data_IF_941536762990
#
_entry.id   IF_941536762990
#
_cell.length_a   1.000
_cell.length_b   1.000
_cell.length_c   1.000
_cell.angle_alpha   90.00
_cell.angle_beta   90.00
_cell.angle_gamma   90.00
#
_symmetry.space_group_name_H-M   'P 1'
#
loop_
_entity.id
_entity.type
_entity.pdbx_description
1 polymer ?
#
# COMPACT_ATOMS: atom_id res chain seq x y z
N UNK A 1 -54.34 21.00 5.02
CA UNK A 1 -54.23 20.06 4.12
C UNK A 1 -55.44 19.48 3.18
N UNK A 2 -55.05 19.80 1.76
CA UNK A 2 -56.21 19.81 0.98
C UNK A 2 -56.40 18.27 1.14
N UNK A 3 -57.70 18.02 1.01
CA UNK A 3 -58.09 16.25 1.77
C UNK A 3 -58.31 15.36 0.12
N UNK A 4 -57.51 16.11 -0.99
CA UNK A 4 -57.27 15.37 -2.54
C UNK A 4 -56.04 15.06 -2.28
N UNK A 5 -55.01 14.85 -1.74
CA UNK A 5 -53.69 14.48 -1.80
C UNK A 5 -53.72 13.20 -1.13
N UNK A 6 -53.12 12.10 -2.17
CA UNK A 6 -52.74 10.86 -1.94
C UNK A 6 -51.39 10.32 -2.45
N UNK A 7 -50.82 10.33 -0.49
CA UNK A 7 -49.04 10.17 -1.02
C UNK A 7 -48.86 8.70 -0.93
N UNK A 8 -48.38 8.28 -1.92
CA UNK A 8 -48.16 7.08 -2.06
C UNK A 8 -46.20 7.00 -1.80
N UNK A 9 -46.15 6.13 -0.98
CA UNK A 9 -44.68 5.78 -0.40
C UNK A 9 -44.43 4.58 -1.07
N UNK A 10 -43.31 4.52 -1.95
CA UNK A 10 -42.92 3.05 -2.28
C UNK A 10 -41.35 3.15 -2.18
N UNK A 11 -40.88 2.21 -1.36
CA UNK A 11 -39.95 2.03 -1.09
C UNK A 11 -39.11 1.31 -2.02
N UNK A 12 -38.01 2.13 -2.30
CA UNK A 12 -36.68 1.87 -3.90
C UNK A 12 -35.46 0.87 -3.44
N UNK A 13 -36.02 0.16 -2.33
CA UNK A 13 -34.96 -1.38 -2.78
C UNK A 13 -35.36 -2.36 -4.24
N UNK A 14 -34.15 -1.76 -4.91
CA UNK A 14 -34.51 -2.90 -6.71
C UNK A 14 -35.12 -2.43 -7.56
N UNK A 15 -35.10 -0.74 -7.40
CA UNK A 15 -36.08 -0.86 -8.94
C UNK A 15 -35.16 -0.17 -10.14
N UNK A 16 -35.73 -0.93 -11.36
CA UNK A 16 -35.16 -0.52 -12.68
C UNK A 16 -35.68 0.33 -12.90
N UNK A 17 -35.31 0.99 -14.25
CA UNK A 17 -35.30 2.21 -15.03
C UNK A 17 -36.80 1.86 -15.62
N UNK A 18 -37.01 1.14 -15.76
CA UNK A 18 -38.63 0.56 -16.37
C UNK A 18 -39.92 1.30 -15.39
N UNK A 19 -39.72 0.68 -14.08
CA UNK A 19 -40.47 1.15 -12.97
C UNK A 19 -40.50 2.70 -12.60
N UNK A 20 -39.22 3.60 -12.96
CA UNK A 20 -39.15 4.96 -12.59
C UNK A 20 -40.09 5.60 -13.96
N UNK A 21 -40.05 4.88 -14.99
CA UNK A 21 -40.61 5.60 -16.41
C UNK A 21 -42.03 5.28 -16.60
N UNK A 22 -42.43 4.15 -15.86
CA UNK A 22 -43.85 4.20 -15.56
C UNK A 22 -44.61 4.98 -14.56
N UNK A 23 -43.91 5.19 -13.76
CA UNK A 23 -44.26 6.54 -12.38
C UNK A 23 -44.51 7.34 -13.38
N UNK A 24 -43.53 7.99 -14.49
CA UNK A 24 -43.69 8.91 -14.69
C UNK A 24 -44.64 9.56 -15.60
N UNK A 25 -45.00 8.00 -16.26
CA UNK A 25 -46.27 7.82 -17.01
C UNK A 25 -47.66 8.32 -16.22
N UNK A 26 -47.64 7.18 -15.42
CA UNK A 26 -48.81 7.81 -14.45
C UNK A 26 -48.80 9.54 -13.75
N UNK A 27 -48.17 10.14 -13.57
CA UNK A 27 -48.01 11.36 -13.34
C UNK A 27 -48.88 12.36 -14.60
N UNK A 28 -48.43 11.89 -15.92
CA UNK A 28 -48.50 12.61 -16.80
C UNK A 28 -50.62 12.78 -17.14
N UNK A 29 -51.01 11.60 -16.67
CA UNK A 29 -52.57 11.75 -16.51
C UNK A 29 -53.21 12.08 -15.25
N UNK A 30 -52.58 13.56 -15.21
CA UNK A 30 -53.30 14.55 -13.83
C UNK A 30 -53.61 13.37 -12.74
N UNK A 31 -52.75 12.67 -12.02
CA UNK A 31 -53.00 12.14 -11.04
C UNK A 31 -51.78 13.10 -9.97
N UNK A 32 -52.26 13.83 -8.82
CA UNK A 32 -51.05 14.14 -8.49
C UNK A 32 -50.70 13.06 -7.35
N UNK A 33 -49.35 12.65 -7.53
CA UNK A 33 -48.21 11.89 -7.22
C UNK A 33 -47.33 12.35 -6.69
N UNK A 34 -47.13 12.35 -5.35
CA UNK A 34 -46.22 12.38 -4.23
C UNK A 34 -45.26 11.17 -4.12
N UNK A 35 -43.99 11.41 -4.56
CA UNK A 35 -43.03 10.32 -4.85
C UNK A 35 -42.17 10.57 -3.66
N UNK A 36 -41.85 10.23 -2.43
CA UNK A 36 -40.99 10.18 -1.95
C UNK A 36 -40.32 8.66 -1.85
N UNK A 37 -39.13 9.30 -1.96
CA UNK A 37 -37.95 8.39 -1.85
C UNK A 37 -37.05 7.81 -0.39
N UNK A 38 -37.33 7.13 0.25
CA UNK A 38 -36.29 6.65 1.32
C UNK A 38 -35.74 5.46 1.81
N UNK A 39 -34.45 5.75 1.03
CA UNK A 39 -33.29 4.65 1.15
C UNK A 39 -33.74 3.87 2.56
N UNK A 40 -33.90 3.03 2.83
CA UNK A 40 -34.33 2.35 4.14
C UNK A 40 -33.05 2.24 4.64
N UNK A 41 -33.16 2.43 6.13
CA UNK A 41 -32.62 1.97 7.01
C UNK A 41 -33.30 0.37 7.00
N UNK A 42 -32.08 -0.38 7.12
CA UNK A 42 -32.33 -1.93 7.77
C UNK A 42 -32.79 -1.78 9.38
N UNK A 43 -34.04 -3.04 9.61
CA UNK A 43 -34.29 -2.52 11.02
C UNK A 43 -33.10 -3.24 12.00
N UNK A 44 -33.05 -1.85 12.54
CA UNK A 44 -31.81 -1.91 13.66
C UNK A 44 -32.49 -3.04 14.72
N UNK A 45 -31.57 -3.73 15.24
CA UNK A 45 -32.14 -4.53 16.33
C UNK A 45 -30.42 -4.57 17.28
N UNK A 46 -30.83 -3.29 18.31
CA UNK A 46 -30.40 -2.89 19.53
C UNK A 46 -28.59 -2.13 19.63
N UNK A 47 -28.59 -1.27 20.31
CA UNK A 47 -27.75 -0.42 20.46
C UNK A 47 -27.18 0.24 19.96
N UNK A 48 -27.15 1.79 20.02
CA UNK A 48 -26.23 3.25 19.22
C UNK A 48 -25.04 2.66 19.02
N UNK A 49 -24.12 2.67 18.26
CA UNK A 49 -23.40 2.66 17.04
C UNK A 49 -23.29 4.13 16.42
N UNK A 50 -22.65 5.07 17.60
CA UNK A 50 -22.16 6.39 16.95
C UNK A 50 -21.41 6.74 15.76
N UNK A 51 -22.10 6.36 14.68
CA UNK A 51 -21.23 6.59 13.22
C UNK A 51 -22.04 7.17 12.48
N UNK A 52 -21.90 8.63 12.38
CA UNK A 52 -22.65 9.34 11.21
C UNK A 52 -22.61 8.74 9.99
N UNK A 53 -23.34 8.16 9.37
CA UNK A 53 -23.81 8.50 7.60
C UNK A 53 -24.53 9.59 7.29
N UNK A 54 -23.93 10.80 6.80
CA UNK A 54 -24.88 11.58 5.98
C UNK A 54 -25.34 10.91 4.94
N UNK A 55 -26.79 10.62 4.92
CA UNK A 55 -27.89 10.41 4.24
C UNK A 55 -28.56 11.51 4.05
N UNK A 56 -28.53 12.23 2.72
CA UNK A 56 -28.41 13.45 2.40
C UNK A 56 -29.98 13.04 2.03
N UNK A 57 -31.22 13.37 2.08
CA UNK A 57 -32.43 12.89 1.88
C UNK A 57 -32.68 14.00 0.59
N UNK A 58 -33.06 14.11 -0.28
CA UNK A 58 -33.19 14.59 -1.24
C UNK A 58 -34.83 14.89 -1.76
N UNK A 59 -36.07 15.59 -1.18
CA UNK A 59 -37.58 15.82 -1.67
C UNK A 59 -37.63 16.26 -2.59
N UNK A 60 -37.84 15.52 -4.01
CA UNK A 60 -38.37 16.09 -5.06
C UNK A 60 -40.17 16.30 -5.04
N UNK A 61 -40.50 17.65 -5.03
CA UNK A 61 -41.87 18.48 -4.55
C UNK A 61 -42.32 18.61 -6.72
N UNK A 62 -42.87 17.76 -6.67
CA UNK A 62 -44.01 18.28 -8.02
C UNK A 62 -44.75 18.64 -7.95
N UNK A 63 -45.58 19.94 -8.46
CA UNK A 63 -46.35 20.37 -8.50
C UNK A 63 -47.13 20.74 -10.11
N UNK A 64 -47.86 20.34 -10.19
CA UNK A 64 -48.51 20.53 -11.49
C UNK A 64 -50.04 21.05 -11.51
N UNK A 65 -49.31 22.32 -11.19
CA UNK A 65 -50.63 23.58 -11.58
C UNK A 65 -49.88 23.92 -13.12
N UNK A 66 -50.73 23.73 -14.14
CA UNK A 66 -50.78 24.43 -15.33
C UNK A 66 -49.15 24.68 -16.02
N UNK A 67 -49.30 23.83 -17.41
CA UNK A 67 -49.19 24.08 -18.61
C UNK A 67 -47.21 24.10 -18.45
N UNK A 68 -46.30 23.34 -19.75
CA UNK A 68 -45.09 23.50 -20.09
C UNK A 68 -43.97 23.43 -18.86
N UNK A 69 -43.76 21.94 -19.09
CA UNK A 69 -42.30 21.60 -19.54
C UNK A 69 -41.03 22.57 -18.86
N UNK A 70 -40.33 22.32 -18.17
CA UNK A 70 -38.85 22.75 -17.74
C UNK A 70 -38.50 21.29 -16.97
N UNK A 71 -38.93 20.48 -17.46
CA UNK A 71 -37.99 19.32 -16.85
C UNK A 71 -36.38 19.17 -17.09
N UNK A 72 -35.96 20.40 -16.31
CA UNK A 72 -34.54 19.84 -15.92
C UNK A 72 -33.99 18.79 -15.71
N UNK A 73 -32.88 18.17 -15.90
CA UNK A 73 -31.85 16.95 -15.91
C UNK A 73 -32.55 16.22 -14.28
N UNK A 74 -33.06 15.32 -14.27
CA UNK A 74 -32.93 14.73 -12.74
C UNK A 74 -31.58 13.74 -12.87
N UNK A 75 -30.96 14.38 -12.38
CA UNK A 75 -29.47 13.34 -12.36
C UNK A 75 -30.15 12.73 -11.04
N UNK A 76 -30.16 11.59 -11.45
CA UNK A 76 -30.14 10.15 -9.98
C UNK A 76 -28.89 9.91 -10.04
N UNK A 77 -28.03 10.98 -8.99
CA UNK A 77 -26.80 10.05 -8.79
C UNK A 77 -26.71 9.33 -7.48
N UNK A 78 -26.58 8.58 -7.84
CA UNK A 78 -25.99 7.19 -7.25
C UNK A 78 -24.79 7.91 -6.23
N UNK A 79 -25.54 7.83 -4.63
CA UNK A 79 -24.51 7.85 -3.95
C UNK A 79 -24.31 6.43 -3.63
N UNK A 80 -22.92 6.60 -3.99
CA UNK A 80 -22.11 4.82 -3.46
C UNK A 80 -22.27 5.54 -1.98
N UNK A 81 -22.36 4.53 -1.21
CA UNK A 81 -22.34 4.27 -0.11
C UNK A 81 -20.74 4.01 0.57
N UNK A 82 -19.93 5.10 0.74
CA UNK A 82 -18.72 4.76 0.95
C UNK A 82 -18.71 4.41 2.05
N UNK A 83 -18.09 3.38 2.59
CA UNK A 83 -17.48 2.36 3.79
C UNK A 83 -16.05 2.83 3.82
N UNK A 84 -15.51 3.19 4.79
CA UNK A 84 -14.34 2.66 5.16
C UNK A 84 -14.13 1.14 5.11
N UNK A 85 -12.70 0.70 4.60
CA UNK A 85 -11.93 -0.48 4.86
C UNK A 85 -12.02 -1.10 6.03
N UNK A 86 -12.48 -2.32 6.36
CA UNK A 86 -12.55 -3.23 7.17
C UNK A 86 -11.40 -4.67 6.73
N UNK A 87 -10.63 -4.45 7.66
CA UNK A 87 -9.53 -5.59 7.88
C UNK A 87 -10.09 -7.04 9.03
N UNK A 88 -11.42 -7.59 8.81
CA UNK A 88 -12.09 -8.53 9.10
C UNK A 88 -11.93 -9.76 8.98
N UNK A 89 -11.74 -10.14 7.63
CA UNK A 89 -11.27 -11.04 6.86
C UNK A 89 -9.44 -11.68 7.20
N UNK A 90 -9.42 -13.02 6.92
CA UNK A 90 -8.59 -13.53 7.34
C UNK A 90 -7.46 -13.36 6.16
N UNK A 91 -5.84 -13.92 6.27
CA UNK A 91 -5.20 -14.41 5.14
C UNK A 91 -5.41 -15.59 4.13
N UNK A 92 -5.85 -15.67 2.95
CA UNK A 92 -6.16 -16.55 2.38
C UNK A 92 -4.52 -17.59 2.39
N UNK A 93 -4.93 -18.86 2.17
CA UNK A 93 -3.71 -19.59 2.16
C UNK A 93 -3.24 -19.81 0.83
N UNK A 94 -2.31 -19.91 1.04
CA UNK A 94 -1.39 -19.97 0.08
C UNK A 94 -0.35 -20.81 -0.32
N UNK A 95 0.00 -21.59 -1.35
CA UNK A 95 0.61 -22.59 -1.66
C UNK A 95 1.75 -22.57 -3.06
N UNK A 96 1.37 -21.32 -3.55
CA UNK A 96 2.58 -21.06 -4.79
C UNK A 96 2.02 -19.66 -5.03
N UNK A 97 3.13 -18.55 -5.88
CA UNK A 97 2.85 -17.51 -5.95
C UNK A 97 3.14 -17.39 -7.80
N UNK A 98 2.34 -16.87 -7.98
CA UNK A 98 2.34 -16.40 -9.39
C UNK A 98 2.01 -14.98 -9.74
N UNK A 99 2.36 -14.87 -10.98
CA UNK A 99 2.68 -13.00 -11.46
C UNK A 99 1.39 -12.47 -11.67
N UNK A 100 1.34 -10.99 -10.55
CA UNK A 100 -0.01 -10.55 -11.09
C UNK A 100 0.24 -9.37 -12.57
N UNK A 101 1.68 -8.76 -12.18
CA UNK A 101 1.74 -7.73 -13.29
C UNK A 101 3.62 -7.18 -12.95
N UNK A 102 4.06 -6.72 -13.40
CA UNK A 102 5.22 -6.07 -14.20
C UNK A 102 5.45 -4.66 -15.32
N UNK A 103 6.27 -3.96 -14.91
CA UNK A 103 6.10 -2.70 -15.63
C UNK A 103 7.45 -2.92 -16.49
N UNK A 104 7.93 -3.46 -17.04
CA UNK A 104 9.43 -3.82 -18.13
C UNK A 104 9.99 -2.38 -17.95
N UNK A 105 10.18 -1.26 -16.94
CA UNK A 105 10.90 0.16 -17.09
C UNK A 105 11.91 0.51 -18.04
N UNK A 106 12.75 -0.51 -17.16
CA UNK A 106 14.18 -0.70 -17.96
C UNK A 106 14.34 -0.76 -19.42
N UNK A 107 13.68 -2.30 -19.66
CA UNK A 107 13.65 -2.35 -21.21
C UNK A 107 12.66 -1.16 -21.96
N UNK A 108 11.92 -0.83 -21.65
CA UNK A 108 11.10 0.09 -22.22
C UNK A 108 11.78 1.58 -22.43
N UNK A 109 12.46 1.98 -21.32
CA UNK A 109 13.16 3.38 -21.61
C UNK A 109 14.10 2.82 -22.48
N UNK A 110 14.67 2.04 -22.98
CA UNK A 110 15.72 1.92 -24.22
C UNK A 110 15.38 2.33 -25.55
N UNK A 111 14.31 3.18 -25.79
CA UNK A 111 13.43 3.65 -26.45
C UNK A 111 12.84 4.83 -26.54
N UNK A 112 12.40 4.49 -25.20
CA UNK A 112 10.79 5.39 -25.01
C UNK A 112 11.60 6.20 -23.80
N UNK A 113 10.88 7.33 -23.70
CA UNK A 113 10.90 8.64 -22.48
C UNK A 113 10.47 7.82 -20.60
N UNK A 114 10.71 6.88 -20.15
CA UNK A 114 10.64 6.41 -18.90
C UNK A 114 11.49 7.32 -17.90
N UNK A 115 10.20 7.67 -16.84
CA UNK A 115 11.34 8.31 -15.57
C UNK A 115 12.22 7.22 -14.75
N UNK A 116 13.05 7.71 -14.82
CA UNK A 116 14.14 6.99 -13.77
C UNK A 116 13.74 7.23 -12.03
N UNK A 117 13.84 5.90 -11.54
CA UNK A 117 12.73 5.64 -10.36
C UNK A 117 13.70 4.93 -9.42
N UNK A 118 12.84 4.52 -8.24
CA UNK A 118 13.72 3.73 -6.87
C UNK A 118 12.40 3.68 -5.98
N UNK A 119 12.82 2.81 -5.19
CA UNK A 119 11.36 2.31 -4.29
C UNK A 119 10.20 2.52 -4.28
N UNK A 120 9.97 1.43 -5.64
CA UNK A 120 9.15 1.54 -5.86
C UNK A 120 8.04 0.57 -4.92
N UNK A 121 6.60 0.74 -5.09
CA UNK A 121 5.32 -0.13 -4.27
C UNK A 121 3.96 -0.14 -5.47
N UNK A 122 3.21 -1.01 -4.48
CA UNK A 122 1.59 -1.30 -5.05
C UNK A 122 1.10 -1.03 -3.90
N UNK A 123 -0.23 -0.26 -4.31
CA UNK A 123 -1.40 0.31 -3.18
C UNK A 123 -2.86 0.00 -4.07
N UNK A 124 -3.33 -0.52 -3.61
CA UNK A 124 -4.65 -0.68 -3.92
C UNK A 124 -5.63 0.20 -3.60
N UNK A 125 -7.14 0.61 -3.73
CA UNK A 125 -8.39 0.96 -3.84
C UNK A 125 -9.55 0.88 -4.39
N UNK A 126 -10.90 1.20 -3.88
CA UNK A 126 -12.19 -0.19 -4.13
C UNK A 126 -12.03 0.15 -5.73
N UNK A 127 -11.51 0.50 -6.79
CA UNK A 127 -11.28 0.52 -8.40
C UNK A 127 -10.48 0.01 -8.75
N UNK A 128 -9.49 0.01 -8.04
CA UNK A 128 -7.73 -0.56 -8.66
C UNK A 128 -6.41 -0.44 -7.85
N UNK A 129 -6.02 -1.30 -8.47
CA UNK A 129 -4.34 -1.11 -8.28
C UNK A 129 -3.06 -0.52 -9.00
N UNK A 130 -2.72 0.99 -8.21
CA UNK A 130 -1.65 1.50 -8.88
C UNK A 130 -0.47 0.94 -8.65
N UNK A 131 0.62 0.89 -9.19
CA UNK A 131 1.62 1.35 -9.01
C UNK A 131 2.34 2.50 -8.75
N UNK A 132 3.31 2.57 -7.96
CA UNK A 132 3.76 4.10 -7.56
C UNK A 132 5.44 3.85 -7.09
N UNK A 133 6.53 5.05 -7.16
CA UNK A 133 7.12 4.86 -7.38
C UNK A 133 8.01 6.72 -7.16
N UNK A 134 9.11 6.56 -5.80
CA UNK A 134 9.64 8.15 -6.27
C UNK A 134 10.58 8.27 -7.43
N UNK A 135 10.05 8.91 -8.29
CA UNK A 135 10.92 9.71 -9.71
C UNK A 135 12.08 10.52 -8.89
N UNK A 136 12.86 10.93 -9.82
CA UNK A 136 14.41 11.41 -9.69
C UNK A 136 14.09 12.55 -10.79
N UNK A 137 12.83 12.66 -11.28
CA UNK A 137 12.35 14.14 -12.17
C UNK A 137 13.19 14.15 -13.42
N UNK A 138 13.71 12.69 -13.68
CA UNK A 138 14.31 12.83 -15.32
C UNK A 138 13.86 11.40 -15.58
N UNK A 139 14.41 10.99 -17.01
CA UNK A 139 13.75 9.95 -17.68
C UNK A 139 15.33 9.26 -17.74
N UNK A 140 15.16 8.09 -18.04
CA UNK A 140 16.66 7.27 -18.63
C UNK A 140 17.30 7.85 -19.43
N UNK A 141 16.51 8.30 -20.43
CA UNK A 141 17.50 8.73 -21.62
C UNK A 141 17.82 10.22 -21.92
N UNK A 142 17.53 10.91 -20.27
CA UNK A 142 18.01 12.47 -19.85
C UNK A 142 19.01 12.47 -19.69
N UNK A 143 19.61 13.75 -19.75
CA UNK A 143 20.92 14.40 -19.21
C UNK A 143 21.40 14.47 -18.14
N UNK A 144 20.26 14.69 -17.14
CA UNK A 144 20.08 14.69 -15.77
C UNK A 144 19.34 12.97 -14.81
N UNK A 145 19.84 11.93 -15.69
CA UNK A 145 19.83 10.86 -14.90
C UNK A 145 21.30 10.30 -15.07
N UNK A 146 22.30 11.47 -14.80
CA UNK A 146 23.88 11.25 -13.79
C UNK A 146 23.18 11.01 -12.81
N UNK A 147 23.74 10.46 -11.95
CA UNK A 147 23.43 10.70 -10.26
C UNK A 147 22.51 11.00 -9.81
N UNK A 148 21.51 10.02 -10.46
CA UNK A 148 20.32 9.64 -9.82
C UNK A 148 20.38 7.67 -9.22
N UNK A 149 22.07 7.38 -8.75
CA UNK A 149 21.94 6.44 -7.42
C UNK A 149 21.92 7.27 -5.93
N UNK A 150 21.94 8.76 -5.77
CA UNK A 150 21.57 9.33 -4.54
C UNK A 150 19.90 8.95 -4.13
N UNK A 151 19.66 8.93 -3.14
CA UNK A 151 18.49 8.74 -2.95
C UNK A 151 17.92 9.86 -2.25
N UNK A 152 18.46 11.26 -1.92
CA UNK A 152 17.64 12.10 -1.43
C UNK A 152 17.89 13.46 -2.80
N UNK A 153 17.16 13.90 -3.17
CA UNK A 153 17.22 15.21 -3.69
C UNK A 153 16.06 15.92 -4.25
N UNK A 154 15.50 17.13 -4.34
CA UNK A 154 14.70 18.26 -4.53
C UNK A 154 14.11 18.09 -5.69
N UNK A 155 14.49 17.25 -6.27
CA UNK A 155 13.31 16.77 -7.57
C UNK A 155 12.49 15.34 -7.31
N UNK A 156 12.92 14.61 -6.60
CA UNK A 156 12.37 13.79 -6.18
C UNK A 156 10.53 13.74 -5.55
N UNK A 157 9.62 13.34 -6.34
CA UNK A 157 8.34 12.71 -6.14
C UNK A 157 7.77 11.51 -6.09
N UNK A 158 6.58 11.24 -5.19
CA UNK A 158 5.89 10.30 -5.56
C UNK A 158 5.01 10.24 -6.68
N UNK A 159 5.16 9.68 -7.38
CA UNK A 159 4.50 9.49 -8.64
C UNK A 159 3.61 8.00 -8.62
N UNK A 160 2.15 7.86 -9.31
CA UNK A 160 1.68 6.43 -9.65
C UNK A 160 1.33 6.72 -11.08
N UNK A 161 1.03 5.67 -11.41
CA UNK A 161 0.30 5.10 -12.98
C UNK A 161 0.02 3.64 -13.09
N UNK A 162 -0.68 3.49 -13.49
CA UNK A 162 -2.03 2.79 -13.81
C UNK A 162 -0.86 1.30 -13.91
N UNK A 163 -1.37 0.15 -13.71
CA UNK A 163 -0.73 -1.13 -13.07
C UNK A 163 -0.45 -1.64 -14.48
N UNK A 164 1.05 -2.58 -14.68
CA UNK A 164 1.70 -2.98 -15.72
C UNK A 164 1.70 -2.11 -16.99
N UNK A 165 2.34 -1.15 -16.88
CA UNK A 165 2.73 0.34 -17.37
C UNK A 165 4.20 0.56 -16.73
N UNK A 166 5.09 1.06 -17.65
CA UNK A 166 5.78 1.53 -17.49
C UNK A 166 6.24 3.14 -17.14
N UNK A 167 6.50 3.68 -16.28
CA UNK A 167 6.15 5.30 -15.57
C UNK A 167 6.87 6.42 -16.46
N UNK A 168 5.75 6.60 -17.61
CA UNK A 168 6.43 7.93 -18.20
C UNK A 168 6.02 8.97 -17.92
N UNK A 169 6.09 10.22 -18.65
CA UNK A 169 5.73 12.00 -17.93
C UNK A 169 4.67 11.90 -18.48
N UNK A 170 4.03 10.86 -19.50
CA UNK A 170 2.67 11.16 -19.65
C UNK A 170 1.69 10.63 -18.85
N UNK A 171 1.98 9.54 -18.36
CA UNK A 171 0.52 8.72 -17.89
C UNK A 171 1.01 8.53 -16.34
N UNK A 172 1.49 9.00 -15.53
CA UNK A 172 2.11 9.71 -14.32
C UNK A 172 1.49 10.61 -14.04
N UNK A 173 1.15 10.03 -12.50
CA UNK A 173 0.69 11.55 -11.71
C UNK A 173 1.38 11.69 -10.24
N UNK A 174 1.25 13.09 -10.01
CA UNK A 174 2.10 12.93 -8.88
C UNK A 174 0.74 13.16 -7.42
N UNK A 175 1.79 11.97 -6.57
CA UNK A 175 0.78 12.08 -5.16
C UNK A 175 1.49 13.38 -4.43
N UNK A 176 2.45 13.46 -4.15
CA UNK A 176 2.94 14.19 -3.46
C UNK A 176 4.56 14.69 -3.55
N UNK A 177 5.20 15.47 -2.79
CA UNK A 177 6.68 15.89 -3.65
C UNK A 177 7.61 15.61 -2.19
N UNK A 178 8.81 14.81 -2.43
CA UNK A 178 9.72 14.11 -1.50
C UNK A 178 10.87 12.64 -1.96
N UNK A 179 11.44 12.45 -1.06
CA UNK A 179 12.05 11.85 -1.41
C UNK A 179 12.07 10.07 0.06
N UNK A 180 10.53 10.54 0.48
CA UNK A 180 10.24 8.94 1.30
C UNK A 180 9.06 9.08 1.38
N UNK A 181 8.27 7.84 1.10
CA UNK A 181 6.52 7.88 1.02
C UNK A 181 6.00 7.03 1.84
N UNK A 182 4.57 7.08 2.22
CA UNK A 182 3.62 6.17 1.89
C UNK A 182 2.11 6.43 1.23
N UNK A 183 1.42 5.40 1.09
CA UNK A 183 0.46 5.71 0.52
C UNK A 183 -0.82 4.83 0.59
N UNK A 184 -1.99 4.81 1.04
CA UNK A 184 -2.74 3.81 1.46
C UNK A 184 -4.52 4.79 1.49
N UNK A 185 -5.40 3.76 1.13
CA UNK A 185 -6.64 4.00 0.86
C UNK A 185 -7.56 3.29 1.54
N UNK A 186 -8.36 4.29 2.43
CA UNK A 186 -9.38 4.00 3.59
C UNK A 186 -10.44 2.96 3.46
N UNK A 187 -10.79 3.36 2.02
CA UNK A 187 -12.23 2.86 1.21
C UNK A 187 -13.04 3.84 1.19
N UNK A 188 -12.55 5.56 1.22
CA UNK A 188 -13.33 6.11 1.04
C UNK A 188 -12.34 7.27 0.12
N UNK A 189 -11.07 7.71 0.37
CA UNK A 189 -10.13 8.34 -0.19
C UNK A 189 -8.41 7.94 0.00
N UNK A 190 -7.69 8.70 -0.58
CA UNK A 190 -6.21 8.51 -0.75
C UNK A 190 -5.59 9.28 0.30
N UNK A 191 -4.49 8.76 1.23
CA UNK A 191 -3.81 9.07 2.15
C UNK A 191 -2.08 9.12 1.24
N UNK A 192 -1.51 9.90 1.25
CA UNK A 192 -0.39 10.00 0.86
C UNK A 192 0.26 11.01 1.46
N UNK A 193 1.58 10.21 2.03
CA UNK A 193 2.70 10.74 2.69
C UNK A 193 4.12 11.20 1.66
N UNK A 194 4.58 12.36 2.02
CA UNK A 194 5.79 12.47 1.49
C UNK A 194 6.77 12.97 2.56
N UNK A 195 8.15 12.94 2.58
CA UNK A 195 9.12 13.51 3.29
C UNK A 195 9.93 14.43 2.51
N UNK A 196 10.11 15.57 2.89
CA UNK A 196 11.16 16.21 2.09
C UNK A 196 12.24 16.86 2.75
N UNK A 197 12.98 17.93 2.10
CA UNK A 197 13.80 18.91 3.14
C UNK A 197 15.01 18.14 3.25
N UNK A 198 15.81 19.26 3.81
CA UNK A 198 17.04 18.85 4.54
C UNK A 198 17.24 17.93 5.29
N UNK A 199 18.51 17.34 5.77
CA UNK A 199 18.44 15.98 6.46
C UNK A 199 18.48 16.15 7.82
N UNK A 200 18.91 17.47 7.87
CA UNK A 200 18.78 17.99 10.04
C UNK A 200 17.31 18.47 10.19
N UNK A 201 16.69 18.74 8.97
CA UNK A 201 15.00 19.64 9.07
C UNK A 201 14.31 19.02 7.76
N UNK A 202 14.03 17.74 7.57
CA UNK A 202 12.84 17.42 6.74
C UNK A 202 11.61 17.55 7.90
N UNK A 203 10.50 17.42 6.64
CA UNK A 203 8.98 17.68 7.32
C UNK A 203 8.41 16.82 6.41
N UNK A 204 7.14 15.79 6.83
CA UNK A 204 6.40 15.55 6.39
C UNK A 204 5.48 16.04 5.73
N UNK A 205 4.68 15.74 4.72
CA UNK A 205 2.72 16.42 4.66
C UNK A 205 2.42 14.84 3.74
N UNK A 206 1.27 15.07 5.03
CA UNK A 206 -0.05 14.31 4.58
C UNK A 206 -1.06 14.65 3.99
N UNK A 207 -1.04 14.63 3.06
CA UNK A 207 -2.62 14.44 1.53
C UNK A 207 -3.49 13.44 1.71
N UNK A 208 -4.47 13.78 1.76
CA UNK A 208 -5.25 13.02 1.88
C UNK A 208 -6.98 13.60 0.98
N UNK A 209 -7.64 12.93 0.06
CA UNK A 209 -8.23 13.10 -0.63
C UNK A 209 -7.38 14.14 -1.96
N UNK A 210 -6.54 14.35 -2.26
CA UNK A 210 -5.59 15.55 -3.07
C UNK A 210 -5.22 16.80 -2.54
N UNK A 211 -5.73 16.62 -0.99
CA UNK A 211 -5.10 17.90 -0.65
C UNK A 211 -4.03 17.79 0.62
N UNK A 212 -3.37 18.59 0.89
CA UNK A 212 -2.81 18.68 2.34
C UNK A 212 -3.34 19.11 3.23
N UNK A 213 -3.06 18.29 4.17
CA UNK A 213 -4.14 18.22 5.35
C UNK A 213 -2.70 18.37 7.16
N UNK A 214 -1.96 17.69 6.90
CA UNK A 214 -1.46 17.62 7.85
C UNK A 214 0.38 18.09 7.48
N UNK A 215 1.30 18.54 8.51
CA UNK A 215 2.46 19.20 8.40
C UNK A 215 3.23 18.29 9.39
N UNK A 216 3.55 17.42 9.70
CA UNK A 216 4.81 16.60 10.83
C UNK A 216 6.37 17.52 10.91
N UNK A 217 6.68 18.13 11.86
CA UNK A 217 8.26 18.05 11.48
C UNK A 217 9.56 17.35 12.48
N UNK A 218 10.78 17.46 11.62
CA UNK A 218 11.22 16.43 12.36
C UNK A 218 11.93 16.62 13.78
N UNK A 219 11.77 15.26 14.20
CA UNK A 219 11.60 14.95 15.49
C UNK A 219 13.41 14.84 16.74
N UNK A 220 14.35 14.14 15.48
CA UNK A 220 15.35 13.70 16.06
C UNK A 220 16.87 14.73 14.61
N UNK A 221 16.52 15.26 13.89
CA UNK A 221 16.46 16.11 12.92
C UNK A 221 17.71 15.14 12.15
N UNK A 222 17.48 13.78 12.03
CA UNK A 222 18.17 13.15 10.67
C UNK A 222 17.39 12.33 10.14
N UNK A 223 17.27 12.63 8.99
CA UNK A 223 16.23 12.24 7.86
C UNK A 223 15.32 11.97 8.47
N UNK A 224 14.43 12.12 8.78
CA UNK A 224 13.13 11.81 9.00
C UNK A 224 12.33 11.04 7.56
N UNK A 225 11.95 9.80 7.98
CA UNK A 225 11.39 8.74 6.82
C UNK A 225 10.67 7.91 7.10
N UNK A 226 9.87 7.03 5.88
CA UNK A 226 8.81 6.15 6.65
C UNK A 226 8.81 5.10 5.37
N UNK A 227 7.65 4.59 5.39
CA UNK A 227 7.62 3.08 5.16
C UNK A 227 8.23 2.50 3.73
N UNK A 228 8.08 3.44 2.88
CA UNK A 228 8.34 3.30 1.34
C UNK A 228 7.63 2.05 0.40
N UNK A 229 6.54 1.60 1.36
CA UNK A 229 5.27 1.14 1.02
C UNK A 229 4.17 1.58 1.12
N UNK A 230 2.78 0.48 0.77
CA UNK A 230 1.55 0.93 1.00
C UNK A 230 1.25 0.64 3.05
N UNK A 231 0.51 1.87 3.51
CA UNK A 231 0.28 1.99 4.55
C UNK A 231 -1.24 0.97 4.66
N UNK A 232 -2.12 0.57 5.48
CA UNK A 232 -3.01 0.09 5.96
C UNK A 232 -3.71 0.51 6.62
N UNK A 233 -5.49 0.30 6.38
CA UNK A 233 -6.10 1.23 7.22
C UNK A 233 -7.47 0.53 7.73
N UNK A 234 -8.01 0.59 8.57
CA UNK A 234 -8.88 -0.47 9.31
C UNK A 234 -10.11 1.05 10.11
N UNK A 235 -11.57 0.59 9.64
CA UNK A 235 -12.23 1.29 9.97
C UNK A 235 -11.94 3.42 9.69
N UNK A 236 -11.26 3.55 9.23
CA UNK A 236 -10.60 4.55 8.91
C UNK A 236 -9.45 5.60 9.36
N UNK A 237 -9.18 4.39 10.08
CA UNK A 237 -7.66 4.48 10.96
C UNK A 237 -6.50 4.13 10.49
N UNK A 238 -6.03 4.93 10.00
CA UNK A 238 -4.44 4.75 8.92
C UNK A 238 -2.84 5.02 9.99
N UNK A 239 -2.65 3.71 10.44
CA UNK A 239 -1.34 3.94 11.23
C UNK A 239 0.22 3.75 10.36
N UNK A 240 0.98 4.54 10.86
CA UNK A 240 2.05 5.09 9.78
C UNK A 240 3.06 4.99 10.67
N UNK A 241 4.48 3.96 10.12
CA UNK A 241 5.61 4.18 11.06
C UNK A 241 6.93 4.93 10.38
N UNK A 242 6.79 6.16 11.48
CA UNK A 242 8.36 6.43 10.68
C UNK A 242 9.46 7.12 11.85
N UNK A 243 10.29 6.62 10.98
CA UNK A 243 11.91 6.92 11.91
C UNK A 243 12.51 8.19 11.83
N UNK A 244 13.15 8.51 12.46
CA UNK A 244 14.14 9.77 12.67
C UNK A 244 15.33 9.69 13.37
N UNK A 245 16.58 9.44 12.51
CA UNK A 245 17.78 9.44 13.66
C UNK A 245 18.66 8.68 12.81
N UNK A 246 19.45 8.14 13.66
CA UNK A 246 20.73 7.72 12.53
C UNK A 246 20.50 6.12 12.00
N UNK A 247 21.04 5.75 10.55
CA UNK A 247 20.64 4.78 10.37
C UNK A 247 21.83 3.22 10.85
N UNK A 248 22.74 3.47 11.37
CA UNK A 248 23.62 2.85 11.88
C UNK A 248 23.80 2.71 13.73
N UNK A 249 23.04 3.56 14.38
CA UNK A 249 22.42 3.88 16.06
C UNK A 249 21.26 3.92 16.45
N UNK A 250 21.25 4.01 17.14
CA UNK A 250 19.56 4.03 18.08
C UNK A 250 18.90 5.42 17.29
N UNK A 251 18.04 4.63 16.67
CA UNK A 251 17.04 6.20 16.22
C UNK A 251 15.39 6.18 16.99
N UNK A 252 14.73 7.13 16.92
CA UNK A 252 13.61 7.57 16.90
C UNK A 252 12.39 6.82 16.05
N UNK A 253 11.69 6.27 16.11
CA UNK A 253 10.41 5.54 15.74
C UNK A 253 9.29 5.74 16.39
N UNK A 254 8.40 6.24 15.81
CA UNK A 254 7.25 6.16 16.03
C UNK A 254 6.15 5.95 15.41
N UNK A 255 4.79 5.45 15.92
CA UNK A 255 3.74 4.51 15.15
C UNK A 255 2.91 5.67 14.97
N UNK A 256 2.34 6.31 14.18
CA UNK A 256 1.34 7.73 13.93
C UNK A 256 -0.12 7.12 13.43
N UNK A 257 -0.62 7.55 14.35
CA UNK A 257 -2.28 6.88 13.42
C UNK A 257 -3.25 8.33 13.07
N UNK A 258 -3.32 7.90 11.75
CA UNK A 258 -3.95 9.27 11.37
C UNK A 258 -5.38 8.32 10.83
N UNK A 259 -6.69 9.74 10.84
CA UNK A 259 -7.82 9.63 10.14
C UNK A 259 -8.21 10.67 9.40
N UNK A 260 -8.16 10.63 8.34
CA UNK A 260 -8.46 11.72 7.29
C UNK A 260 -7.25 12.61 7.02
N UNK A 261 -6.29 11.73 6.95
CA UNK A 261 -5.15 12.63 7.22
C UNK A 261 -4.27 13.70 8.75
N UNK A 262 -5.54 13.19 9.39
CA UNK A 262 -5.23 14.10 10.91
C UNK A 262 -4.95 13.29 11.65
N UNK A 263 -3.66 13.89 12.48
CA UNK A 263 -3.26 12.58 13.76
C UNK A 263 -3.93 12.81 14.82
N UNK A 264 -4.61 11.03 14.86
CA UNK A 264 -4.96 10.69 16.00
C UNK A 264 -4.58 10.28 17.72
N UNK A 265 -2.88 10.19 17.07
CA UNK A 265 -2.57 9.38 18.23
C UNK A 265 -0.97 9.39 17.98
N UNK A 266 -0.34 9.73 18.43
CA UNK A 266 1.32 9.18 18.24
C UNK A 266 1.80 8.15 19.77
N UNK A 267 2.72 7.83 19.02
CA UNK A 267 3.15 6.19 19.70
C UNK A 267 4.94 6.20 19.62
N UNK A 268 5.68 6.51 20.65
CA UNK A 268 6.70 6.04 20.77
C UNK A 268 7.28 4.84 20.32
N UNK A 269 7.65 3.79 19.57
CA UNK A 269 8.26 2.34 19.33
C UNK A 269 8.29 1.99 21.15
N UNK A 270 7.59 0.61 21.31
CA UNK A 270 8.08 -0.01 22.35
C UNK A 270 8.27 -1.37 21.95
N UNK A 271 8.55 -2.35 23.28
CA UNK A 271 8.97 -3.87 22.87
C UNK A 271 10.36 -4.13 22.56
N UNK A 272 10.98 -5.18 21.82
CA UNK A 272 12.17 -5.24 21.72
C UNK A 272 12.78 -5.19 20.60
N UNK A 273 12.01 -4.40 19.59
CA UNK A 273 12.62 -3.70 18.77
C UNK A 273 13.57 -2.73 18.58
N UNK A 274 14.68 -2.82 18.29
CA UNK A 274 16.25 -1.92 18.62
C UNK A 274 16.28 -0.95 17.31
N UNK A 275 15.55 -0.91 16.22
CA UNK A 275 15.62 -0.48 15.12
C UNK A 275 14.87 -0.84 13.93
N UNK A 276 14.42 0.40 13.38
CA UNK A 276 13.23 -0.11 12.64
C UNK A 276 13.32 1.27 11.20
N UNK A 277 13.52 0.78 10.13
CA UNK A 277 13.12 1.05 9.02
C UNK A 277 12.40 0.45 8.05
N UNK A 278 11.94 1.29 6.90
CA UNK A 278 10.94 0.75 5.63
C UNK A 278 10.21 -0.32 5.87
N UNK A 279 9.29 -0.06 7.03
CA UNK A 279 8.32 -1.53 7.46
C UNK A 279 7.48 -1.81 6.11
N UNK A 280 7.37 -2.96 5.95
CA UNK A 280 6.17 -3.52 4.97
C UNK A 280 5.04 -4.06 5.79
N UNK A 281 3.50 -3.34 5.48
CA UNK A 281 2.69 -3.61 6.19
C UNK A 281 1.45 -4.08 5.66
N UNK A 282 0.83 -5.01 6.53
CA UNK A 282 -0.61 -5.43 6.05
C UNK A 282 -1.31 -6.38 7.15
N UNK A 283 -2.68 -5.96 6.89
CA UNK A 283 -3.69 -6.29 7.91
C UNK A 283 -4.36 -7.54 7.58
N UNK A 284 -5.00 -8.26 8.60
CA UNK A 284 -5.97 -9.30 8.25
C UNK A 284 -6.65 -9.56 9.98
N UNK A 285 -7.63 -9.59 10.24
CA UNK A 285 -8.43 -10.20 11.42
C UNK A 285 -8.27 -9.03 12.15
N UNK A 286 -8.35 -7.45 11.94
CA UNK A 286 -8.41 -6.85 12.45
C UNK A 286 -6.79 -6.10 13.12
N UNK A 287 -5.97 -6.70 13.04
CA UNK A 287 -5.13 -6.76 13.06
C UNK A 287 -3.63 -6.17 11.84
N UNK A 288 -3.52 -5.10 11.88
CA UNK A 288 -1.95 -4.79 10.96
C UNK A 288 -0.98 -5.61 11.33
N UNK A 289 -0.04 -6.09 10.31
CA UNK A 289 1.43 -6.62 10.58
C UNK A 289 2.60 -6.16 10.17
N UNK A 290 3.81 -5.01 10.21
CA UNK A 290 4.54 -4.80 9.75
C UNK A 290 6.03 -5.33 9.83
N UNK A 291 6.46 -5.90 8.74
CA UNK A 291 7.71 -6.38 9.17
C UNK A 291 8.75 -5.35 8.02
N UNK A 292 10.00 -5.13 9.11
CA UNK A 292 10.55 -3.73 9.01
C UNK A 292 12.24 -4.26 8.77
N UNK A 293 13.00 -3.25 8.27
CA UNK A 293 14.46 -3.16 8.95
C UNK A 293 15.14 -3.04 9.72
N UNK A 294 15.80 -3.60 10.34
CA UNK A 294 17.06 -3.28 11.56
C UNK A 294 18.09 -3.28 10.36
N UNK A 295 18.50 -1.64 10.47
CA UNK A 295 19.82 -1.07 9.41
C UNK A 295 21.12 -0.90 10.49
N UNK A 296 20.72 -1.20 12.16
CA UNK A 296 21.96 -1.00 13.11
C UNK A 296 22.68 -2.28 13.52
N UNK A 297 21.73 -3.19 13.89
CA UNK A 297 22.10 -4.50 14.37
C UNK A 297 21.93 -5.70 14.06
N UNK A 298 20.98 -5.75 13.58
CA UNK A 298 19.86 -7.12 12.58
C UNK A 298 20.07 -7.57 11.52
N UNK A 299 20.23 -8.56 11.26
CA UNK A 299 19.99 -9.42 9.96
C UNK A 299 18.79 -10.46 10.08
N UNK A 300 17.89 -10.13 11.59
CA UNK A 300 16.61 -10.68 11.50
C UNK A 300 15.56 -9.33 11.95
N UNK A 301 14.13 -9.59 10.91
CA UNK A 301 13.71 -8.48 10.71
C UNK A 301 12.50 -8.33 12.00
N UNK A 302 12.81 -6.99 12.19
CA UNK A 302 11.73 -6.57 13.37
C UNK A 302 10.30 -6.72 12.89
N UNK A 303 9.23 -6.94 13.69
CA UNK A 303 8.12 -7.24 13.11
C UNK A 303 7.07 -6.33 14.50
N UNK A 304 6.27 -4.75 13.68
CA UNK A 304 5.60 -4.84 14.40
C UNK A 304 3.80 -4.74 14.45
N UNK A 305 3.41 -5.30 15.50
CA UNK A 305 1.84 -5.76 15.91
C UNK A 305 0.85 -4.99 15.84
N UNK A 306 -0.02 -4.26 15.37
CA UNK A 306 -0.74 -2.75 15.75
C UNK A 306 -2.11 -3.44 15.63
N UNK A 307 -3.03 -2.50 16.51
CA UNK A 307 -4.10 -2.67 16.42
C UNK A 307 -4.45 -1.69 16.71
N UNK A 308 -5.36 -1.51 15.06
CA UNK A 308 -5.97 -0.04 14.81
C UNK A 308 -7.25 0.16 15.36
N UNK A 309 -7.97 -0.24 15.98
CA UNK A 309 -9.08 -0.15 17.10
C UNK A 309 -8.70 0.48 18.28
N UNK A 310 -7.35 0.01 19.22
CA UNK A 310 -7.28 0.28 20.17
C UNK A 310 -5.97 1.53 20.54
N UNK A 311 -5.47 1.76 18.99
CA UNK A 311 -4.09 2.13 18.52
C UNK A 311 -3.30 1.96 19.60
N UNK A 312 -2.75 0.93 19.91
CA UNK A 312 -1.71 0.40 20.37
C UNK A 312 -1.00 -0.67 19.34
N UNK A 313 0.29 -0.95 20.04
CA UNK A 313 1.12 -1.35 19.16
C UNK A 313 2.11 -2.37 20.18
N UNK A 314 2.62 -3.53 19.75
CA UNK A 314 3.85 -4.32 20.33
C UNK A 314 4.86 -4.36 19.06
N UNK A 315 5.88 -4.86 19.58
CA UNK A 315 7.17 -5.16 18.79
C UNK A 315 8.16 -6.14 18.75
N UNK A 316 8.49 -7.04 18.31
CA UNK A 316 9.20 -8.10 18.46
C UNK A 316 10.31 -8.33 17.32
N UNK A 317 11.30 -9.10 16.88
CA UNK A 317 11.88 -9.49 15.85
C UNK A 317 11.34 -10.69 15.54
N UNK A 318 11.35 -11.11 13.80
CA UNK A 318 10.62 -12.39 13.24
C UNK A 318 11.79 -13.41 14.20
N UNK A 319 11.22 -14.91 14.72
CA UNK A 319 11.85 -15.89 15.88
C UNK A 319 12.54 -16.76 14.80
N UNK A 320 12.58 -16.84 13.55
CA UNK A 320 12.84 -17.76 12.33
C UNK A 320 14.87 -18.28 12.27
N UNK A 321 14.92 -19.09 12.35
CA UNK A 321 16.44 -19.16 11.86
C UNK A 321 16.90 -18.91 10.46
N UNK A 322 15.75 -18.92 9.76
CA UNK A 322 15.66 -18.43 8.02
C UNK A 322 16.02 -16.85 8.68
N UNK A 323 16.74 -16.76 8.13
CA UNK A 323 16.73 -14.65 8.11
C UNK A 323 16.50 -14.48 6.94
N UNK A 324 16.44 -13.22 6.72
CA UNK A 324 15.66 -12.61 5.55
C UNK A 324 16.17 -11.54 5.30
N UNK A 325 16.96 -11.19 6.12
CA UNK A 325 17.61 -9.10 5.73
C UNK A 325 19.26 -9.50 4.51
N UNK A 326 19.46 -9.19 4.29
CA UNK A 326 20.98 -9.13 3.55
C UNK A 326 21.85 -8.76 5.10
N UNK A 327 22.69 -9.03 4.30
CA UNK A 327 24.31 -9.08 5.83
C UNK A 327 23.93 -10.18 6.73
N UNK A 328 23.14 -11.43 6.42
CA UNK A 328 22.85 -11.98 6.77
C UNK A 328 23.60 -13.31 7.12
N UNK A 329 23.97 -13.91 8.33
CA UNK A 329 24.71 -15.08 8.28
C UNK A 329 24.26 -16.60 7.09
N UNK A 330 24.76 -17.76 7.01
CA UNK A 330 24.24 -18.67 6.09
C UNK A 330 23.59 -19.50 7.12
N UNK A 331 22.38 -20.11 6.55
CA UNK A 331 21.37 -21.14 6.86
C UNK A 331 22.12 -21.87 7.46
N UNK A 332 21.04 -22.80 8.56
CA UNK A 332 20.75 -21.86 9.22
C UNK A 332 21.90 -21.09 10.31
N UNK A 333 20.72 -19.55 10.43
CA UNK A 333 21.57 -18.59 11.40
C UNK A 333 21.07 -19.15 12.81
N UNK A 334 21.41 -17.97 13.61
CA UNK A 334 20.44 -17.82 14.94
C UNK A 334 18.97 -17.50 14.69
N UNK A 335 17.71 -17.81 15.50
CA UNK A 335 16.96 -17.67 15.46
C UNK A 335 16.82 -16.52 17.06
N UNK A 336 16.32 -15.43 17.10
CA UNK A 336 16.02 -14.68 18.34
C UNK A 336 14.69 -13.61 18.23
N UNK A 337 13.53 -13.73 18.99
CA UNK A 337 12.29 -13.05 19.00
C UNK A 337 12.69 -11.88 19.97
N UNK A 338 13.42 -11.47 20.56
CA UNK A 338 13.44 -10.75 21.30
C UNK A 338 14.55 -9.84 21.66
N UNK A 339 16.24 -10.53 20.34
CA UNK A 339 16.99 -9.30 20.34
C UNK A 339 17.56 -9.73 18.80
N UNK A 340 18.25 -8.20 18.09
CA UNK A 340 19.03 -8.14 16.73
C UNK A 340 19.87 -9.57 17.09
N UNK A 341 19.96 -10.32 15.89
CA UNK A 341 21.13 -10.90 15.40
C UNK A 341 22.15 -10.46 14.48
N UNK A 342 23.00 -10.33 14.96
CA UNK A 342 24.06 -9.65 14.22
C UNK A 342 24.76 -10.32 12.92
N UNK A 343 24.29 -9.47 11.68
CA UNK A 343 24.82 -10.00 10.38
C UNK A 343 26.29 -9.56 9.81
N UNK A 344 26.98 -10.35 8.93
CA UNK A 344 28.36 -10.67 8.73
C UNK A 344 28.77 -10.06 7.23
N UNK A 345 27.73 -9.24 7.03
CA UNK A 345 27.87 -8.96 5.31
C UNK A 345 27.89 -7.32 4.74
N UNK A 346 28.65 -7.09 3.77
CA UNK A 346 28.79 -5.20 3.62
C UNK A 346 27.28 -4.63 3.16
N UNK A 347 26.63 -5.31 2.67
CA UNK A 347 24.81 -5.13 2.85
C UNK A 347 24.42 -4.91 4.25
N UNK A 348 24.22 -3.32 4.35
CA UNK A 348 23.92 -3.31 5.87
C UNK A 348 22.11 -3.51 5.78
N UNK A 349 21.33 -3.86 5.33
CA UNK A 349 19.96 -4.55 4.90
C UNK A 349 18.90 -3.48 3.75
N UNK A 350 18.18 -4.82 3.60
CA UNK A 350 17.06 -4.20 2.77
C UNK A 350 15.94 -4.37 2.95
N UNK A 351 15.12 -3.41 2.55
CA UNK A 351 13.59 -3.22 2.92
C UNK A 351 13.04 -4.59 2.07
N UNK A 352 11.91 -5.40 3.15
CA UNK A 352 12.07 -6.94 2.71
C UNK A 352 10.43 -6.71 3.40
N UNK A 353 9.60 -8.19 3.68
CA UNK A 353 8.33 -8.52 3.83
C UNK A 353 8.12 -10.03 4.15
N UNK A 354 7.34 -10.30 5.02
CA UNK A 354 6.88 -11.69 5.57
C UNK A 354 5.31 -11.75 5.41
N UNK A 355 4.55 -12.67 5.24
CA UNK A 355 3.51 -13.38 5.37
C UNK A 355 3.21 -13.98 6.87
N UNK A 356 2.97 -13.32 8.02
CA UNK A 356 2.90 -14.36 9.10
C UNK A 356 1.61 -14.85 9.32
N UNK A 357 1.60 -16.01 9.83
CA UNK A 357 0.82 -16.96 9.83
C UNK A 357 0.44 -18.25 11.52
N UNK A 358 0.20 -17.88 11.94
CA UNK A 358 0.23 -19.03 13.00
C UNK A 358 0.54 -20.45 12.91
N UNK A 359 0.60 -20.97 11.76
CA UNK A 359 1.19 -22.17 11.11
C UNK A 359 2.40 -21.97 10.18
N UNK A 360 2.64 -22.05 9.06
CA UNK A 360 3.71 -21.88 8.14
C UNK A 360 3.33 -20.29 7.69
N UNK A 361 4.59 -19.60 7.27
CA UNK A 361 4.65 -18.06 7.26
C UNK A 361 5.33 -18.34 6.13
N UNK A 362 5.00 -17.29 5.01
CA UNK A 362 5.78 -16.96 4.07
C UNK A 362 7.27 -16.07 4.26
N UNK A 363 7.87 -16.30 3.96
CA UNK A 363 9.04 -15.13 3.75
C UNK A 363 9.60 -15.04 2.48
N UNK A 364 9.86 -13.39 2.48
CA UNK A 364 10.88 -13.60 1.10
C UNK A 364 11.88 -12.79 1.14
N UNK A 365 13.04 -12.97 0.58
CA UNK A 365 14.19 -12.41 0.69
C UNK A 365 15.22 -12.83 -0.78
N UNK A 366 16.25 -12.12 -0.71
CA UNK A 366 17.32 -12.02 -1.93
C UNK A 366 17.78 -13.49 -1.66
N UNK A 367 18.45 -14.00 -2.68
CA UNK A 367 19.04 -15.32 -2.63
C UNK A 367 20.42 -14.70 -2.61
N UNK A 368 21.14 -13.98 -2.36
CA UNK A 368 22.19 -13.37 -2.17
C UNK A 368 21.77 -13.16 -1.01
N UNK A 369 23.27 -13.19 0.15
CA UNK A 369 23.20 -12.41 1.84
C UNK A 369 23.94 -11.64 1.88
N UNK A 370 24.48 -11.37 0.75
CA UNK A 370 25.40 -9.83 1.09
C UNK A 370 25.54 -9.44 -0.31
N UNK A 371 24.09 -8.97 -0.99
CA UNK A 371 23.83 -8.39 -2.13
C UNK A 371 22.63 -8.24 -2.49
N UNK A 372 22.03 -7.40 -2.66
CA UNK A 372 20.62 -6.97 -3.60
C UNK A 372 20.36 -7.93 -5.14
N UNK A 373 20.17 -9.22 -4.78
CA UNK A 373 20.91 -9.62 -6.33
C UNK A 373 19.65 -11.26 -5.89
N UNK A 374 18.90 -11.58 -6.84
CA UNK A 374 18.21 -13.17 -6.67
C UNK A 374 16.70 -12.61 -5.91
N UNK A 375 16.08 -13.55 -5.88
CA UNK A 375 14.62 -12.94 -4.72
C UNK A 375 13.87 -14.21 -4.77
N UNK A 376 13.41 -15.08 -3.89
CA UNK A 376 13.10 -16.35 -3.17
C UNK A 376 11.85 -15.88 -2.31
N UNK A 377 10.82 -16.85 -2.08
CA UNK A 377 9.70 -17.33 -1.39
C UNK A 377 9.90 -18.55 -0.21
N UNK A 378 10.24 -18.61 0.69
CA UNK A 378 10.25 -19.71 1.63
C UNK A 378 8.85 -19.91 2.28
N UNK A 379 8.51 -21.11 2.88
CA UNK A 379 7.32 -21.38 3.25
C UNK A 379 8.10 -22.13 4.25
N UNK A 380 8.32 -21.73 5.65
CA UNK A 380 8.59 -21.63 7.19
C UNK A 380 7.73 -21.91 8.33
N UNK A 381 7.48 -23.10 8.90
CA UNK A 381 6.43 -23.22 10.11
C UNK A 381 7.02 -22.57 11.17
N UNK A 382 6.27 -21.88 11.88
CA UNK A 382 5.99 -21.53 13.27
C UNK A 382 6.91 -20.04 13.77
N UNK A 383 7.50 -19.62 12.43
CA UNK A 383 8.39 -18.50 12.39
C UNK A 383 8.10 -17.30 13.36
N UNK A 384 7.25 -17.09 13.56
CA UNK A 384 6.45 -16.22 14.04
C UNK A 384 6.80 -16.56 16.01
N UNK A 385 6.46 -18.04 16.71
CA UNK A 385 6.44 -18.59 17.58
C UNK A 385 7.89 -19.25 18.39
N UNK A 386 8.35 -19.84 16.83
CA UNK A 386 9.37 -20.51 16.94
C UNK A 386 10.46 -20.46 16.21
N UNK A 387 11.62 -20.98 16.89
CA UNK A 387 13.38 -20.58 16.25
C UNK A 387 13.25 -22.01 15.12
N UNK A 388 12.94 -21.87 14.10
CA UNK A 388 12.09 -23.12 13.22
C UNK A 388 13.47 -22.81 12.09
N UNK A 389 14.45 -23.45 11.27
CA UNK A 389 15.41 -23.66 10.46
C UNK A 389 15.31 -24.13 9.11
N UNK A 390 14.34 -25.12 8.95
CA UNK A 390 13.42 -25.62 7.88
C UNK A 390 12.21 -25.15 7.10
N UNK A 391 12.52 -24.69 5.64
CA UNK A 391 11.48 -24.04 4.77
C UNK A 391 10.27 -25.81 4.66
N UNK A 392 9.33 -25.84 4.59
CA UNK A 392 8.33 -26.67 3.88
C UNK A 392 8.02 -26.59 2.41
N UNK A 393 8.25 -25.33 1.87
CA UNK A 393 8.49 -24.98 0.50
C UNK A 393 8.81 -23.85 0.26
N UNK A 394 9.29 -24.16 -1.15
CA UNK A 394 10.65 -23.17 -1.88
C UNK A 394 10.06 -22.51 -3.06
N UNK A 395 10.43 -21.22 -3.81
CA UNK A 395 10.01 -20.99 -4.71
C UNK A 395 11.14 -19.62 -5.14
N UNK A 396 11.78 -19.98 -6.36
CA UNK A 396 12.45 -18.90 -6.43
C UNK A 396 11.62 -17.68 -7.41
N UNK A 397 11.67 -16.48 -7.37
CA UNK A 397 10.82 -15.30 -7.98
C UNK A 397 12.22 -14.86 -9.05
N UNK A 398 13.06 -14.38 -8.53
CA UNK A 398 14.32 -14.10 -9.79
C UNK A 398 15.32 -14.69 -9.04
N UNK A 399 15.78 -15.31 -10.17
CA UNK A 399 17.51 -15.83 -9.99
C UNK A 399 18.65 -15.34 -9.44
N UNK A 400 19.49 -15.60 -9.02
CA UNK A 400 20.38 -14.73 -8.19
C UNK A 400 21.90 -14.67 -9.44
N UNK A 401 21.08 -14.29 -10.73
CA UNK A 401 22.06 -14.15 -11.74
C UNK A 401 21.69 -12.55 -12.44
N UNK A 402 20.35 -12.11 -11.41
CA UNK A 402 19.52 -10.88 -11.80
C UNK A 402 19.54 -9.86 -10.12
N UNK A 403 19.69 -8.75 -10.70
CA UNK A 403 19.75 -7.81 -9.22
C UNK A 403 18.38 -7.83 -9.09
N UNK A 404 18.05 -7.39 -7.90
CA UNK A 404 16.60 -7.19 -7.30
C UNK A 404 17.21 -6.15 -5.89
N UNK A 405 15.99 -5.78 -5.49
CA UNK A 405 16.35 -4.44 -4.38
C UNK A 405 15.09 -4.93 -3.22
N UNK A 406 14.29 -3.77 -3.28
CA UNK A 406 13.29 -3.90 -2.14
C UNK A 406 11.99 -4.29 -2.58
N UNK A 407 11.58 -5.29 -1.35
CA UNK A 407 10.62 -5.26 -1.60
C UNK A 407 9.54 -5.11 -0.87
N UNK A 408 7.94 -5.44 -0.76
CA UNK A 408 7.03 -5.52 0.10
C UNK A 408 5.42 -5.93 -0.25
N UNK A 409 4.80 -6.02 0.88
CA UNK A 409 3.48 -6.30 0.93
C UNK A 409 2.31 -5.27 -0.15
N UNK A 410 1.54 -5.52 -0.29
CA UNK A 410 0.11 -5.07 -0.90
C UNK A 410 -0.67 -6.14 -0.99
N UNK A 411 -1.99 -5.71 -0.53
CA UNK A 411 -3.51 -6.76 -0.57
C UNK A 411 -4.50 -5.80 -1.08
N UNK A 412 -4.95 -6.36 -1.99
CA UNK A 412 -6.38 -5.32 -2.42
C UNK A 412 -7.29 -6.07 -1.51
N UNK A 413 -7.83 -5.41 -0.40
CA UNK A 413 -8.51 -5.34 0.63
C UNK A 413 -10.07 -5.05 0.28
N UNK A 414 -10.34 -4.74 -1.48
CA UNK A 414 -11.76 -4.45 -1.80
C UNK A 414 -12.09 -5.67 -3.04
N UNK A 415 -11.18 -6.52 -3.08
CA UNK A 415 -11.71 -7.34 -4.04
C UNK A 415 -12.84 -8.63 -3.42
N UNK A 416 -13.48 -9.29 -4.33
CA UNK A 416 -14.76 -9.68 -3.99
C UNK A 416 -13.98 -11.32 -3.58
N UNK A 417 -14.05 -11.24 -2.43
CA UNK A 417 -13.01 -12.64 -1.60
C UNK A 417 -13.46 -12.79 -0.29
N UNK A 418 -13.81 -14.09 0.38
CA UNK A 418 -13.54 -14.55 1.50
C UNK A 418 -12.28 -14.57 2.42
N UNK A 419 -11.92 -13.81 1.90
CA UNK A 419 -10.30 -13.96 2.52
C UNK A 419 -9.44 -12.61 1.56
N UNK A 420 -7.99 -12.31 2.29
CA UNK A 420 -7.19 -11.09 1.84
C UNK A 420 -5.99 -12.20 0.97
N UNK A 421 -6.39 -11.78 -0.48
CA UNK A 421 -5.02 -12.27 -0.62
C UNK A 421 -3.48 -11.74 -0.40
N UNK A 422 -2.66 -12.02 -0.44
CA UNK A 422 -0.96 -11.85 0.14
C UNK A 422 -0.85 -11.89 -1.41
N UNK A 423 -0.06 -9.98 -1.30
CA UNK A 423 0.81 -9.95 -2.74
C UNK A 423 1.86 -9.07 -2.47
N UNK A 424 2.74 -9.06 -2.95
CA UNK A 424 4.52 -8.47 -2.68
C UNK A 424 4.78 -8.16 -4.37
N UNK A 425 5.71 -7.38 -4.24
CA UNK A 425 6.32 -6.84 -5.44
C UNK A 425 7.79 -7.06 -5.06
N UNK A 426 8.41 -7.09 -5.87
CA UNK A 426 9.83 -7.07 -5.77
C UNK A 426 10.23 -5.88 -6.80
N UNK A 427 11.44 -4.66 -6.58
CA UNK A 427 12.57 -3.81 -6.97
C UNK A 427 13.25 -4.52 -7.67
N UNK A 428 13.41 -3.76 -9.07
CA UNK A 428 14.36 -4.96 -9.55
C UNK A 428 15.62 -3.96 -10.29
N UNK A 429 16.33 -3.34 -9.48
CA UNK A 429 17.58 -2.62 -9.57
C UNK A 429 18.04 -2.63 -10.43
N UNK A 430 18.45 -2.05 -11.19
CA UNK A 430 19.53 -1.60 -12.60
C UNK A 430 20.63 -0.47 -12.72
N UNK A 431 21.64 -0.25 -13.17
CA UNK A 431 22.50 0.36 -13.18
C UNK A 431 23.43 0.56 -12.19
N UNK A 432 23.80 2.02 -11.51
CA UNK A 432 24.59 2.05 -10.40
C UNK A 432 23.92 1.30 -8.77
N UNK A 433 25.29 0.80 -8.08
CA UNK A 433 26.49 1.00 -8.10
C UNK A 433 27.14 -0.01 -9.13
N UNK A 434 26.21 -1.63 -9.29
CA UNK A 434 26.46 -2.67 -9.56
C UNK A 434 26.97 -2.92 -10.97
N UNK A 435 26.44 -1.95 -11.95
CA UNK A 435 26.05 -1.55 -13.52
C UNK A 435 27.12 -0.07 -13.65
N UNK A 436 28.14 -0.57 -13.81
CA UNK A 436 28.97 0.82 -13.92
C UNK A 436 29.08 1.24 -15.44
N UNK A 437 28.50 0.68 -16.61
CA UNK A 437 28.54 1.20 -17.75
C UNK A 437 27.15 2.65 -18.33
N UNK A 438 26.53 2.29 -16.90
CA UNK A 438 25.68 3.89 -16.80
C UNK A 438 25.90 4.22 -15.82
N UNK A 439 25.56 5.61 -15.98
CA UNK A 439 25.87 6.28 -14.73
C UNK A 439 24.62 7.11 -13.54
N UNK A 440 23.22 6.37 -13.87
CA UNK A 440 21.92 5.97 -13.43
C UNK A 440 21.50 5.04 -12.31
N UNK A 441 20.79 5.36 -11.76
CA UNK A 441 20.26 3.95 -10.77
C UNK A 441 18.94 3.85 -10.99
N UNK A 442 17.97 2.78 -11.60
CA UNK A 442 16.64 2.90 -11.89
C UNK A 442 16.49 1.66 -11.76
N UNK A 443 15.21 1.75 -11.84
CA UNK A 443 14.57 -0.35 -11.41
C UNK A 443 13.41 0.01 -12.62
N UNK A 444 12.89 -2.14 -12.94
CA UNK A 444 11.84 -2.27 -12.71
C UNK A 444 10.89 -2.76 -11.51
N UNK A 445 10.14 -3.02 -11.42
CA UNK A 445 8.97 -4.00 -11.15
C UNK A 445 8.18 -5.10 -11.30
N UNK A 446 8.58 -6.38 -10.50
CA UNK A 446 7.30 -7.46 -10.39
C UNK A 446 6.52 -7.32 -9.43
N UNK A 447 5.21 -7.68 -9.77
CA UNK A 447 4.15 -7.74 -8.53
C UNK A 447 3.81 -9.44 -8.64
N UNK A 448 3.37 -10.13 -7.61
CA UNK A 448 2.72 -11.17 -7.73
C UNK A 448 2.40 -11.84 -6.26
N UNK A 449 0.67 -12.32 -6.57
CA UNK A 449 0.25 -12.91 -5.80
C UNK A 449 -0.16 -13.88 -5.74
N UNK A 450 -0.37 -14.54 -4.25
CA UNK A 450 -0.58 -15.81 -3.97
C UNK A 450 -1.56 -16.75 -4.15
N UNK A 451 -1.66 -17.71 -4.48
CA UNK A 451 -2.44 -18.82 -5.03
C UNK A 451 -2.25 -20.42 -3.79
N UNK A 452 -3.84 -20.69 -3.60
CA UNK A 452 -4.22 -22.27 -3.04
C UNK A 452 -3.31 -23.08 -3.91
N UNK A 453 -3.77 -22.94 -5.28
CA UNK A 453 -2.92 -23.95 -6.20
C UNK A 453 -1.18 -23.86 -6.34
N UNK A 454 -1.05 -25.12 -6.42
CA UNK A 454 0.04 -25.39 -6.75
C UNK A 454 0.83 -24.93 -8.25
N UNK A 455 1.34 -23.95 -8.42
CA UNK A 455 1.72 -23.58 -9.85
C UNK A 455 3.05 -23.97 -9.94
N UNK A 456 3.70 -23.67 -11.23
CA UNK A 456 5.36 -23.49 -11.50
C UNK A 456 5.95 -22.98 -11.13
N UNK A 457 7.26 -23.36 -11.05
CA UNK A 457 8.48 -22.02 -10.81
C UNK A 457 8.46 -21.45 -11.78
N UNK A 458 8.92 -19.87 -11.44
CA UNK A 458 9.14 -18.63 -12.91
C UNK A 458 10.29 -18.27 -11.87
N UNK A 459 11.08 -17.29 -12.91
CA UNK A 459 12.03 -17.04 -12.74
C UNK A 459 11.87 -15.18 -13.19
N UNK A 460 11.86 -13.93 -13.03
CA UNK A 460 11.03 -13.20 -13.45
C UNK A 460 12.75 -11.65 -13.05
N UNK A 461 12.39 -11.08 -14.57
CA UNK A 461 13.65 -10.41 -14.26
C UNK A 461 13.66 -9.19 -15.63
N UNK A 462 13.81 -8.31 -15.55
CA UNK A 462 13.77 -7.08 -17.05
C UNK A 462 13.84 -7.77 -18.02
N UNK A 463 14.66 -8.26 -18.30
CA UNK A 463 15.19 -9.03 -19.58
C UNK A 463 15.65 -7.84 -20.39
N UNK A 464 16.12 -6.59 -19.76
CA UNK A 464 17.00 -5.63 -20.59
C UNK A 464 18.54 -5.49 -20.62
N UNK A 465 19.26 -5.20 -21.84
CA UNK A 465 20.54 -5.12 -21.19
C UNK A 465 20.74 -3.13 -20.90
N UNK A 466 21.89 -3.27 -20.73
CA UNK A 466 22.39 -1.85 -20.08
C UNK A 466 22.73 -1.38 -21.45
N UNK A 467 22.14 -0.42 -21.57
CA UNK A 467 22.87 0.65 -22.73
C UNK A 467 23.37 2.14 -22.50
N UNK A 468 24.30 2.46 -22.91
CA UNK A 468 25.06 3.60 -22.41
C UNK A 468 23.90 4.56 -23.81
N UNK A 469 22.78 5.51 -23.16
CA UNK A 469 22.47 6.51 -23.49
C UNK A 469 23.62 7.78 -23.49
N UNK A 470 23.67 8.15 -24.88
CA UNK A 470 24.93 9.13 -25.02
C UNK A 470 23.34 10.72 -24.64
#
# INVERSE_FOLDING_TARGET
>A
MNPNQKIICISATGMTLSVVSLLIGLANLGLNIGLHFKVGDTPETGTPSTNGTNSTTTIINYNTQNNFTNVTNIVLVKEENKMFTNLSKPLCEVNSWHILSKDNAIRIGEDAHILVTREPYLSCGPHECRMFALSQGTTLRGRHANGTIHDRSQFRALISWEMGQAPSPYNTRVECVGWSSTSCHDGISRMSICMSGPNNNASAVVWYNGRPVTEIASWAGNILRTQESECVCHNGICPVVMTDGPANNRAETKIIYFKEGKIQKIEELTGSAQHIEECSCYGAEEVIKCICRDNWKGANRPVITINPTTMTHTSKYLCSKILTDTSRPNDPGSGNCDAPITGGSPDPGVKGFAFLDGGNSWLGRTISKDSRSGYEMLKVPNAETNNQSAPVAHQIIVNNQNWSGYSGAFIDYWADRECFNPCFYVELIRGRPKESSVLWTSNSIVALCGSKERLGSWSWHDGAEIIYFK
#
